data_IF_973500823664
#
_entry.id   IF_973500823664
#
_cell.length_a   1.000
_cell.length_b   1.000
_cell.length_c   1.000
_cell.angle_alpha   90.00
_cell.angle_beta   90.00
_cell.angle_gamma   90.00
#
_symmetry.space_group_name_H-M   'P 1'
#
loop_
_entity.id
_entity.type
_entity.pdbx_description
1 polymer ?
2 non-polymer ?
3 non-polymer ?
4 non-polymer ?
5 non-polymer ?
6 water ?
#
# COMPACT_ATOMS: atom_id res chain seq x y z
N UNK A 21 16.06 26.67 15.75
CA UNK A 21 16.25 26.47 14.33
C UNK A 21 16.05 25.00 13.95
N UNK A 22 14.85 24.67 13.44
CA UNK A 22 14.47 23.29 13.09
C UNK A 22 14.85 22.90 11.66
N UNK A 23 15.03 21.60 11.44
CA UNK A 23 15.40 21.09 10.12
C UNK A 23 14.18 20.62 9.34
N UNK A 24 13.96 21.19 8.16
CA UNK A 24 12.83 20.79 7.32
C UNK A 24 13.07 19.41 6.70
N UNK A 25 12.10 18.52 6.85
CA UNK A 25 12.18 17.17 6.31
C UNK A 25 12.30 17.16 4.78
N UNK A 26 13.32 16.47 4.28
CA UNK A 26 13.52 16.34 2.85
C UNK A 26 14.46 17.39 2.28
N UNK A 27 14.96 18.27 3.14
CA UNK A 27 15.87 19.31 2.71
C UNK A 27 17.26 18.73 2.47
N UNK A 28 18.09 19.47 1.75
CA UNK A 28 19.46 19.04 1.46
C UNK A 28 20.20 18.61 2.73
N UNK A 29 20.13 19.43 3.77
CA UNK A 29 20.79 19.12 5.04
C UNK A 29 20.21 17.86 5.68
N UNK A 30 18.89 17.77 5.69
CA UNK A 30 18.21 16.58 6.21
C UNK A 30 18.78 15.31 5.59
N UNK A 31 18.86 15.29 4.26
CA UNK A 31 19.36 14.13 3.54
C UNK A 31 20.80 13.81 3.95
N UNK A 32 21.64 14.84 3.98
CA UNK A 32 23.02 14.67 4.41
C UNK A 32 23.05 14.09 5.82
N UNK A 33 22.16 14.60 6.67
CA UNK A 33 22.07 14.16 8.05
C UNK A 33 21.57 12.70 8.11
N UNK A 34 20.57 12.39 7.30
CA UNK A 34 20.01 11.04 7.26
C UNK A 34 21.00 10.00 6.72
N UNK A 35 21.75 10.38 5.69
CA UNK A 35 22.74 9.49 5.11
C UNK A 35 23.82 9.11 6.12
N UNK A 36 24.00 9.96 7.12
CA UNK A 36 25.04 9.77 8.13
C UNK A 36 24.58 8.96 9.34
N UNK A 37 23.26 8.83 9.52
CA UNK A 37 22.71 8.17 10.70
C UNK A 37 22.82 6.65 10.62
N UNK A 38 23.06 6.02 11.77
CA UNK A 38 23.11 4.56 11.83
C UNK A 38 21.78 3.99 12.32
N UNK A 39 21.24 3.04 11.58
CA UNK A 39 19.98 2.39 11.90
C UNK A 39 20.23 0.90 12.09
N UNK A 40 19.35 0.23 12.86
CA UNK A 40 19.45 -1.23 12.92
C UNK A 40 19.11 -1.86 11.56
N UNK A 41 19.85 -2.91 11.22
CA UNK A 41 19.65 -3.64 9.97
C UNK A 41 18.30 -4.38 9.90
N UNK A 42 17.70 -4.35 8.71
CA UNK A 42 16.46 -5.07 8.46
C UNK A 42 16.67 -6.58 8.53
N UNK A 43 17.93 -6.99 8.61
CA UNK A 43 18.34 -8.39 8.68
C UNK A 43 17.45 -9.25 9.59
N UNK A 44 17.20 -8.72 10.77
CA UNK A 44 16.55 -9.49 11.83
C UNK A 44 15.02 -9.45 11.69
N UNK A 45 14.53 -8.72 10.71
CA UNK A 45 13.10 -8.48 10.57
C UNK A 45 12.57 -8.84 9.17
N UNK A 46 13.37 -8.60 8.14
CA UNK A 46 12.90 -8.85 6.77
C UNK A 46 13.44 -10.21 6.30
N UNK A 47 12.52 -11.13 6.00
CA UNK A 47 12.93 -12.45 5.54
C UNK A 47 13.30 -12.39 4.07
N UNK A 48 14.39 -13.05 3.69
CA UNK A 48 14.74 -13.20 2.29
C UNK A 48 14.19 -14.54 1.82
N UNK A 49 13.38 -14.52 0.77
CA UNK A 49 12.64 -15.69 0.34
C UNK A 49 12.74 -15.81 -1.18
N UNK A 50 13.02 -17.02 -1.69
CA UNK A 50 12.92 -17.22 -3.14
C UNK A 50 11.45 -17.19 -3.56
N UNK A 51 11.18 -16.71 -4.78
CA UNK A 51 9.82 -16.48 -5.22
C UNK A 51 8.93 -17.70 -5.17
N UNK A 52 9.51 -18.86 -5.49
CA UNK A 52 8.74 -20.09 -5.56
C UNK A 52 8.25 -20.54 -4.19
N UNK A 53 8.78 -19.96 -3.13
CA UNK A 53 8.39 -20.36 -1.77
C UNK A 53 7.32 -19.45 -1.20
N UNK A 54 7.11 -18.32 -1.88
CA UNK A 54 6.10 -17.38 -1.45
C UNK A 54 4.70 -17.86 -1.88
N UNK A 55 4.12 -18.77 -1.11
CA UNK A 55 2.81 -19.33 -1.43
C UNK A 55 1.77 -18.84 -0.45
N UNK A 56 0.50 -19.12 -0.73
CA UNK A 56 -0.56 -18.87 0.23
C UNK A 56 -0.26 -19.56 1.56
N UNK A 57 0.24 -20.79 1.51
CA UNK A 57 0.60 -21.53 2.71
C UNK A 57 1.66 -20.83 3.55
N UNK A 58 2.67 -20.30 2.87
CA UNK A 58 3.74 -19.56 3.54
C UNK A 58 3.15 -18.32 4.22
N UNK A 59 2.35 -17.55 3.48
CA UNK A 59 1.72 -16.37 4.07
C UNK A 59 0.83 -16.71 5.27
N UNK A 60 0.07 -17.80 5.18
CA UNK A 60 -0.77 -18.23 6.30
C UNK A 60 0.03 -18.67 7.53
N UNK A 61 1.13 -19.40 7.29
CA UNK A 61 1.97 -19.88 8.37
C UNK A 61 2.62 -18.72 9.14
N UNK A 62 3.05 -17.70 8.41
CA UNK A 62 3.75 -16.58 9.04
C UNK A 62 2.85 -15.39 9.33
N UNK A 63 1.68 -15.35 8.70
CA UNK A 63 0.70 -14.30 8.95
C UNK A 63 0.96 -12.99 8.24
N UNK A 64 1.95 -12.97 7.34
CA UNK A 64 2.35 -11.74 6.65
C UNK A 64 2.40 -10.58 7.65
N UNK A 65 3.14 -10.75 8.74
CA UNK A 65 3.26 -9.67 9.71
C UNK A 65 4.58 -8.93 9.59
N UNK A 66 5.54 -9.49 8.84
CA UNK A 66 6.83 -8.85 8.61
C UNK A 66 7.12 -8.72 7.12
N UNK A 67 7.88 -7.67 6.73
CA UNK A 67 8.16 -7.51 5.30
C UNK A 67 9.00 -8.66 4.77
N UNK A 68 8.92 -8.89 3.47
CA UNK A 68 9.59 -9.99 2.82
C UNK A 68 10.33 -9.46 1.61
N UNK A 69 11.59 -9.82 1.50
CA UNK A 69 12.40 -9.45 0.35
C UNK A 69 12.60 -10.68 -0.52
N UNK A 70 12.25 -10.57 -1.80
CA UNK A 70 12.50 -11.61 -2.79
C UNK A 70 13.59 -11.13 -3.73
N UNK A 71 14.82 -11.65 -3.55
CA UNK A 71 15.98 -11.08 -4.27
C UNK A 71 15.95 -11.24 -5.80
N UNK A 72 15.28 -12.27 -6.31
CA UNK A 72 15.18 -12.45 -7.76
C UNK A 72 13.74 -12.72 -8.10
N UNK A 73 13.31 -12.30 -9.29
CA UNK A 73 11.89 -12.34 -9.60
C UNK A 73 11.42 -13.73 -10.02
N UNK A 74 12.37 -14.63 -10.31
CA UNK A 74 12.06 -16.00 -10.70
C UNK A 74 11.07 -16.65 -9.73
N UNK A 75 10.01 -17.23 -10.27
CA UNK A 75 9.04 -17.93 -9.45
C UNK A 75 7.92 -17.07 -8.89
N UNK A 76 8.05 -15.75 -9.00
CA UNK A 76 7.01 -14.84 -8.49
C UNK A 76 5.84 -14.71 -9.44
N UNK A 77 6.07 -15.04 -10.70
CA UNK A 77 5.06 -14.79 -11.72
C UNK A 77 4.87 -13.30 -11.95
N UNK A 78 5.87 -12.51 -11.56
CA UNK A 78 5.87 -11.09 -11.85
C UNK A 78 6.36 -10.81 -13.27
N UNK A 79 5.58 -10.04 -14.03
CA UNK A 79 6.01 -9.60 -15.35
C UNK A 79 6.39 -8.14 -15.30
N UNK A 80 7.62 -7.84 -15.71
CA UNK A 80 8.06 -6.46 -15.80
C UNK A 80 8.97 -6.36 -17.03
N UNK A 81 9.15 -5.15 -17.56
CA UNK A 81 10.06 -5.02 -18.71
C UNK A 81 11.52 -5.20 -18.31
N UNK A 82 12.38 -5.41 -19.30
CA UNK A 82 13.81 -5.52 -19.06
C UNK A 82 14.35 -4.23 -18.43
N UNK A 83 15.47 -4.32 -17.69
CA UNK A 83 16.06 -3.11 -17.10
C UNK A 83 16.58 -2.13 -18.15
N UNK A 84 16.49 -2.48 -19.43
CA UNK A 84 16.86 -1.57 -20.52
C UNK A 84 15.66 -0.69 -20.89
N UNK A 85 14.65 -0.74 -20.04
CA UNK A 85 13.44 0.06 -20.20
C UNK A 85 13.66 1.35 -19.42
N UNK A 86 13.66 2.49 -20.10
CA UNK A 86 14.06 3.76 -19.49
C UNK A 86 12.88 4.68 -19.20
N UNK A 87 13.16 5.77 -18.50
CA UNK A 87 12.12 6.77 -18.23
C UNK A 87 11.59 7.31 -19.57
N UNK A 88 12.47 7.41 -20.57
CA UNK A 88 12.05 7.84 -21.90
C UNK A 88 11.01 6.88 -22.49
N UNK A 89 11.15 5.59 -22.20
CA UNK A 89 10.18 4.59 -22.62
C UNK A 89 8.85 4.76 -21.87
N UNK A 90 8.94 5.07 -20.57
CA UNK A 90 7.76 5.40 -19.80
C UNK A 90 6.98 6.53 -20.47
N UNK A 91 7.67 7.58 -20.89
CA UNK A 91 7.00 8.72 -21.51
C UNK A 91 6.22 8.29 -22.74
N UNK A 92 6.86 7.46 -23.57
CA UNK A 92 6.22 6.96 -24.79
C UNK A 92 4.97 6.12 -24.53
N UNK A 93 5.07 5.20 -23.57
CA UNK A 93 3.97 4.26 -23.36
C UNK A 93 2.87 4.79 -22.45
N UNK A 94 3.22 5.68 -21.52
CA UNK A 94 2.22 6.32 -20.67
C UNK A 94 1.55 7.47 -21.43
N UNK A 95 2.34 8.22 -22.18
CA UNK A 95 1.85 9.34 -22.94
C UNK A 95 2.45 10.66 -22.46
N UNK A 96 3.18 11.35 -23.35
CA UNK A 96 3.81 12.61 -22.97
C UNK A 96 2.83 13.67 -22.45
N UNK A 97 1.57 13.60 -22.85
CA UNK A 97 0.60 14.63 -22.47
C UNK A 97 -0.11 14.34 -21.15
N UNK A 98 0.15 13.16 -20.59
CA UNK A 98 -0.49 12.74 -19.35
C UNK A 98 -0.17 13.70 -18.20
N UNK A 99 -1.20 14.12 -17.48
CA UNK A 99 -1.01 14.92 -16.28
C UNK A 99 -0.55 14.02 -15.12
N UNK A 100 0.57 14.37 -14.49
CA UNK A 100 1.08 13.58 -13.37
C UNK A 100 1.32 14.47 -12.15
N UNK A 101 1.22 13.87 -10.96
CA UNK A 101 1.53 14.53 -9.70
C UNK A 101 3.03 14.49 -9.44
N UNK A 102 3.63 15.66 -9.25
CA UNK A 102 5.06 15.73 -8.97
C UNK A 102 5.32 16.32 -7.59
N UNK A 103 6.19 15.68 -6.82
CA UNK A 103 6.51 16.16 -5.48
C UNK A 103 7.84 16.90 -5.49
N UNK A 104 7.84 18.13 -4.98
CA UNK A 104 9.08 18.88 -4.81
C UNK A 104 9.62 18.56 -3.42
N UNK A 105 10.55 17.61 -3.38
CA UNK A 105 11.06 17.04 -2.13
C UNK A 105 11.62 18.10 -1.16
N UNK A 106 12.32 19.09 -1.69
CA UNK A 106 12.93 20.11 -0.85
C UNK A 106 11.91 21.05 -0.22
N UNK A 107 10.67 21.01 -0.71
CA UNK A 107 9.58 21.80 -0.14
C UNK A 107 8.51 20.89 0.48
N UNK A 108 8.58 19.60 0.15
CA UNK A 108 7.56 18.64 0.54
C UNK A 108 6.17 19.08 0.06
N UNK A 109 6.15 19.83 -1.03
CA UNK A 109 4.90 20.26 -1.65
C UNK A 109 4.71 19.59 -3.02
N UNK A 110 3.46 19.28 -3.36
CA UNK A 110 3.15 18.63 -4.62
C UNK A 110 2.69 19.64 -5.67
N UNK A 111 2.74 19.25 -6.94
CA UNK A 111 2.19 20.05 -8.03
C UNK A 111 1.84 19.15 -9.20
N UNK A 112 1.18 19.70 -10.21
CA UNK A 112 0.82 18.96 -11.41
C UNK A 112 1.65 19.45 -12.60
N UNK A 113 2.00 18.55 -13.51
CA UNK A 113 2.68 18.92 -14.75
C UNK A 113 2.57 17.78 -15.76
N UNK A 114 2.75 18.09 -17.03
CA UNK A 114 2.72 17.06 -18.06
C UNK A 114 3.92 16.15 -17.86
N UNK A 115 3.73 14.86 -18.12
CA UNK A 115 4.83 13.90 -17.98
C UNK A 115 6.01 14.37 -18.82
N UNK A 116 5.72 14.92 -20.00
CA UNK A 116 6.77 15.44 -20.88
C UNK A 116 7.69 16.41 -20.15
N UNK A 117 7.10 17.26 -19.29
CA UNK A 117 7.89 18.27 -18.59
C UNK A 117 8.72 17.65 -17.47
N UNK A 118 8.16 16.68 -16.77
CA UNK A 118 8.93 15.95 -15.76
C UNK A 118 10.08 15.19 -16.40
N UNK A 119 9.80 14.49 -17.50
CA UNK A 119 10.85 13.74 -18.17
C UNK A 119 11.95 14.68 -18.63
N UNK A 120 11.55 15.86 -19.09
CA UNK A 120 12.53 16.85 -19.53
C UNK A 120 13.46 17.21 -18.38
N UNK A 121 12.85 17.41 -17.21
CA UNK A 121 13.60 17.73 -16.00
C UNK A 121 14.53 16.59 -15.63
N UNK A 122 13.98 15.38 -15.66
CA UNK A 122 14.71 14.19 -15.28
C UNK A 122 16.00 14.00 -16.07
N UNK A 123 15.93 14.26 -17.38
CA UNK A 123 17.12 14.12 -18.22
C UNK A 123 17.99 15.37 -18.24
N UNK A 124 17.66 16.34 -17.42
CA UNK A 124 18.47 17.54 -17.32
C UNK A 124 19.73 17.29 -16.48
N UNK A 125 20.83 17.88 -16.91
CA UNK A 125 22.02 17.97 -16.08
C UNK A 125 21.99 19.33 -15.41
N UNK A 126 22.52 19.40 -14.19
CA UNK A 126 22.36 20.59 -13.38
C UNK A 126 20.90 20.73 -12.95
N UNK A 127 20.33 19.63 -12.45
CA UNK A 127 19.04 19.68 -11.79
C UNK A 127 19.19 20.57 -10.57
N UNK A 128 18.44 21.66 -10.53
CA UNK A 128 18.44 22.51 -9.35
C UNK A 128 17.50 21.91 -8.32
N UNK A 129 16.42 21.33 -8.79
CA UNK A 129 15.35 20.82 -7.93
C UNK A 129 15.44 19.32 -7.69
N UNK A 130 14.87 18.86 -6.58
CA UNK A 130 14.73 17.43 -6.33
C UNK A 130 13.26 17.04 -6.45
N UNK A 131 12.89 16.43 -7.57
CA UNK A 131 11.49 16.15 -7.86
C UNK A 131 11.25 14.67 -8.11
N UNK A 132 10.10 14.17 -7.68
CA UNK A 132 9.76 12.79 -7.96
C UNK A 132 8.32 12.58 -8.42
N UNK A 133 8.08 11.46 -9.08
CA UNK A 133 6.74 11.02 -9.42
C UNK A 133 6.49 9.76 -8.62
N UNK A 134 5.55 9.79 -7.70
CA UNK A 134 5.33 8.61 -6.87
C UNK A 134 3.87 8.21 -6.81
N UNK A 135 3.07 8.74 -7.75
CA UNK A 135 1.63 8.48 -7.77
C UNK A 135 1.10 8.16 -9.17
N UNK A 136 1.97 7.74 -10.08
CA UNK A 136 1.56 7.46 -11.46
C UNK A 136 1.01 6.06 -11.64
N UNK A 137 -0.32 5.95 -11.65
CA UNK A 137 -0.95 4.64 -11.82
C UNK A 137 -1.22 4.46 -13.30
N UNK A 138 -0.60 3.45 -13.91
CA UNK A 138 -0.64 3.32 -15.37
C UNK A 138 -1.53 2.21 -15.92
N UNK A 139 -2.43 1.67 -15.10
CA UNK A 139 -3.30 0.61 -15.60
C UNK A 139 -4.18 1.04 -16.78
N UNK A 140 -4.42 2.34 -16.92
CA UNK A 140 -5.23 2.86 -18.05
C UNK A 140 -4.40 3.35 -19.24
N UNK A 141 -3.19 2.81 -19.43
CA UNK A 141 -2.28 3.26 -20.48
C UNK A 141 -1.73 2.08 -21.29
N UNK A 142 -0.98 2.38 -22.36
CA UNK A 142 -0.36 1.32 -23.16
C UNK A 142 0.72 0.55 -22.38
N UNK A 143 1.28 1.16 -21.35
CA UNK A 143 2.31 0.51 -20.55
C UNK A 143 1.74 -0.60 -19.65
N UNK A 144 0.43 -0.64 -19.51
CA UNK A 144 -0.20 -1.58 -18.56
C UNK A 144 0.11 -3.02 -18.90
N UNK A 145 0.14 -3.34 -20.20
CA UNK A 145 0.38 -4.71 -20.63
C UNK A 145 1.81 -5.23 -20.39
N UNK A 146 2.73 -4.35 -19.99
CA UNK A 146 4.11 -4.76 -19.73
C UNK A 146 4.35 -5.18 -18.27
N UNK A 147 3.36 -4.96 -17.44
CA UNK A 147 3.49 -5.23 -16.03
C UNK A 147 2.34 -6.12 -15.50
N UNK A 148 2.71 -7.23 -14.89
CA UNK A 148 1.74 -8.09 -14.21
C UNK A 148 2.21 -8.32 -12.78
N UNK A 149 1.36 -7.97 -11.81
CA UNK A 149 1.71 -8.09 -10.39
C UNK A 149 2.03 -9.55 -10.06
N UNK A 150 2.81 -9.78 -9.00
CA UNK A 150 3.17 -11.13 -8.57
C UNK A 150 1.93 -12.02 -8.38
N UNK A 151 2.07 -13.31 -8.66
CA UNK A 151 0.97 -14.26 -8.43
C UNK A 151 0.43 -14.24 -7.00
N UNK A 152 1.31 -14.16 -6.01
CA UNK A 152 0.85 -14.16 -4.62
C UNK A 152 -0.07 -12.97 -4.30
N UNK A 153 0.20 -11.84 -4.94
CA UNK A 153 -0.65 -10.65 -4.78
C UNK A 153 -2.04 -10.91 -5.35
N UNK A 154 -2.09 -11.48 -6.55
CA UNK A 154 -3.38 -11.81 -7.14
C UNK A 154 -4.14 -12.81 -6.26
N UNK A 155 -3.42 -13.74 -5.64
CA UNK A 155 -4.07 -14.76 -4.79
C UNK A 155 -4.65 -14.17 -3.51
N UNK A 156 -3.95 -13.20 -2.93
CA UNK A 156 -4.35 -12.57 -1.67
C UNK A 156 -5.38 -11.45 -1.80
N UNK A 157 -5.31 -10.73 -2.92
CA UNK A 157 -6.04 -9.49 -3.12
C UNK A 157 -7.57 -9.63 -3.03
N UNK A 158 -8.20 -8.85 -2.16
CA UNK A 158 -9.66 -8.87 -2.09
C UNK A 158 -10.30 -8.39 -3.38
N UNK A 159 -9.72 -7.37 -4.02
CA UNK A 159 -10.35 -6.85 -5.24
C UNK A 159 -10.27 -7.89 -6.37
N UNK A 160 -9.11 -8.53 -6.51
CA UNK A 160 -8.91 -9.54 -7.55
C UNK A 160 -9.86 -10.72 -7.39
N UNK A 161 -10.11 -11.12 -6.16
CA UNK A 161 -10.93 -12.30 -5.90
C UNK A 161 -12.43 -12.02 -5.75
N UNK A 162 -12.79 -10.89 -5.17
CA UNK A 162 -14.18 -10.68 -4.73
C UNK A 162 -14.97 -9.53 -5.38
N UNK A 163 -14.31 -8.70 -6.19
CA UNK A 163 -14.98 -7.58 -6.84
C UNK A 163 -15.36 -8.02 -8.25
N UNK A 164 -16.67 -8.18 -8.52
CA UNK A 164 -17.10 -8.78 -9.79
C UNK A 164 -16.76 -7.93 -11.01
N UNK A 165 -16.57 -8.59 -12.16
CA UNK A 165 -16.19 -7.89 -13.38
C UNK A 165 -17.31 -6.96 -13.86
N UNK A 166 -18.55 -7.31 -13.56
CA UNK A 166 -19.70 -6.54 -14.02
C UNK A 166 -20.20 -5.47 -13.03
N UNK A 167 -19.37 -5.14 -12.04
CA UNK A 167 -19.72 -4.16 -11.01
C UNK A 167 -19.93 -2.76 -11.60
N UNK A 168 -20.87 -2.01 -11.06
CA UNK A 168 -21.14 -0.64 -11.52
C UNK A 168 -20.16 0.37 -10.93
N UNK A 169 -19.51 0.00 -9.84
CA UNK A 169 -18.49 0.88 -9.26
C UNK A 169 -17.12 0.43 -9.78
N UNK A 170 -16.30 1.40 -10.18
CA UNK A 170 -14.97 1.11 -10.72
C UNK A 170 -14.01 0.51 -9.69
N UNK A 171 -13.25 -0.50 -10.10
CA UNK A 171 -12.27 -1.13 -9.21
C UNK A 171 -11.25 -0.12 -8.69
N UNK A 172 -10.79 -0.28 -7.43
CA UNK A 172 -9.78 0.65 -6.94
C UNK A 172 -8.55 0.68 -7.84
N UNK A 173 -8.23 1.87 -8.33
CA UNK A 173 -7.15 2.03 -9.30
C UNK A 173 -5.81 2.16 -8.56
N UNK A 174 -5.31 1.04 -8.06
CA UNK A 174 -4.12 1.04 -7.21
C UNK A 174 -3.21 -0.15 -7.51
N UNK A 175 -3.39 -0.77 -8.68
CA UNK A 175 -2.73 -2.06 -8.91
C UNK A 175 -1.38 -1.95 -9.62
N UNK A 176 -1.16 -0.86 -10.36
CA UNK A 176 0.08 -0.70 -11.13
C UNK A 176 0.56 0.73 -11.04
N UNK A 177 1.56 0.97 -10.19
CA UNK A 177 2.19 2.31 -10.15
C UNK A 177 3.59 2.27 -10.72
N UNK A 178 3.98 3.35 -11.36
CA UNK A 178 5.36 3.53 -11.82
C UNK A 178 5.95 4.65 -10.98
N UNK A 179 7.03 4.35 -10.27
CA UNK A 179 7.68 5.31 -9.40
C UNK A 179 8.99 5.78 -10.06
N UNK A 180 9.14 7.08 -10.23
CA UNK A 180 10.38 7.64 -10.76
C UNK A 180 10.96 8.63 -9.77
N UNK A 181 12.12 8.33 -9.19
CA UNK A 181 12.71 9.17 -8.16
C UNK A 181 14.17 9.52 -8.48
N UNK A 182 14.51 10.80 -8.38
CA UNK A 182 15.88 11.21 -8.63
C UNK A 182 16.73 10.97 -7.39
N UNK A 183 18.04 10.91 -7.59
CA UNK A 183 18.99 10.79 -6.49
C UNK A 183 18.71 11.86 -5.44
N UNK A 184 18.66 11.45 -4.17
CA UNK A 184 18.41 12.32 -3.02
C UNK A 184 16.94 12.65 -2.73
N UNK A 185 16.02 12.01 -3.43
CA UNK A 185 14.62 12.24 -3.12
C UNK A 185 14.33 11.49 -1.83
N UNK A 186 13.22 11.85 -1.20
CA UNK A 186 12.89 11.28 0.10
C UNK A 186 11.38 11.29 0.22
N UNK A 187 10.83 10.19 0.71
CA UNK A 187 9.41 10.16 1.03
C UNK A 187 9.30 9.99 2.53
N UNK A 188 8.58 10.91 3.18
CA UNK A 188 8.48 10.91 4.64
C UNK A 188 7.62 9.74 5.19
N UNK A 189 7.72 9.52 6.49
CA UNK A 189 7.03 8.39 7.13
C UNK A 189 5.52 8.43 6.89
N UNK A 190 4.97 7.28 6.54
CA UNK A 190 3.53 7.18 6.33
C UNK A 190 3.09 5.75 6.45
N UNK A 191 1.78 5.54 6.60
CA UNK A 191 1.18 4.23 6.40
C UNK A 191 0.40 4.34 5.10
N UNK A 192 0.55 3.36 4.22
CA UNK A 192 -0.15 3.42 2.94
C UNK A 192 -1.66 3.42 3.17
N UNK A 193 -2.39 3.99 2.22
CA UNK A 193 -3.83 4.19 2.42
C UNK A 193 -4.57 2.85 2.56
N UNK A 194 -5.60 2.84 3.39
CA UNK A 194 -6.39 1.63 3.62
C UNK A 194 -5.67 0.55 4.41
N UNK A 195 -4.50 0.89 4.96
CA UNK A 195 -3.65 -0.12 5.55
C UNK A 195 -3.31 -1.22 4.55
N UNK A 196 -3.31 -0.86 3.27
CA UNK A 196 -3.01 -1.83 2.22
C UNK A 196 -1.59 -2.33 2.34
N UNK A 197 -1.39 -3.58 1.92
CA UNK A 197 -0.06 -4.15 1.77
C UNK A 197 0.46 -3.76 0.40
N UNK A 198 1.77 -3.90 0.19
CA UNK A 198 2.34 -3.50 -1.09
C UNK A 198 3.38 -4.49 -1.60
N UNK A 199 3.50 -4.57 -2.91
CA UNK A 199 4.67 -5.14 -3.53
C UNK A 199 5.41 -4.00 -4.23
N UNK A 200 6.73 -4.07 -4.21
CA UNK A 200 7.55 -2.97 -4.68
C UNK A 200 8.79 -3.53 -5.38
N UNK A 201 8.87 -3.29 -6.69
CA UNK A 201 9.93 -3.87 -7.49
C UNK A 201 10.82 -2.80 -8.07
N UNK A 202 12.11 -2.88 -7.76
CA UNK A 202 13.07 -1.91 -8.27
C UNK A 202 13.58 -2.42 -9.60
N UNK A 203 13.28 -1.69 -10.67
CA UNK A 203 13.72 -2.09 -12.00
C UNK A 203 15.14 -1.60 -12.26
N UNK A 204 15.41 -0.35 -11.90
CA UNK A 204 16.72 0.26 -12.10
C UNK A 204 17.06 1.12 -10.89
N UNK A 205 18.30 1.03 -10.42
CA UNK A 205 18.78 1.83 -9.30
C UNK A 205 18.61 1.12 -7.96
N UNK A 206 18.35 1.89 -6.92
CA UNK A 206 18.06 1.29 -5.61
C UNK A 206 17.24 2.21 -4.74
N UNK A 207 16.53 1.61 -3.79
CA UNK A 207 15.61 2.35 -2.94
C UNK A 207 15.85 1.90 -1.52
N UNK A 208 16.08 2.85 -0.62
CA UNK A 208 16.25 2.52 0.79
C UNK A 208 14.99 2.75 1.57
N UNK A 209 14.52 1.73 2.29
CA UNK A 209 13.31 1.84 3.11
C UNK A 209 13.69 1.89 4.57
N UNK A 210 13.00 2.74 5.31
CA UNK A 210 13.16 2.83 6.75
C UNK A 210 11.84 2.39 7.34
N UNK A 211 11.85 1.22 7.98
CA UNK A 211 10.65 0.49 8.34
C UNK A 211 10.38 0.52 9.84
N UNK A 212 9.16 0.89 10.21
CA UNK A 212 8.77 0.89 11.61
C UNK A 212 7.58 -0.06 11.83
N UNK A 213 7.73 -0.98 12.76
CA UNK A 213 6.68 -1.95 13.07
C UNK A 213 5.41 -1.27 13.59
N UNK A 214 4.23 -1.72 13.10
CA UNK A 214 2.95 -1.13 13.52
C UNK A 214 2.46 -1.67 14.85
N UNK A 215 3.36 -1.72 15.84
CA UNK A 215 2.93 -1.95 17.20
C UNK A 215 1.94 -0.86 17.57
N UNK A 216 1.02 -1.16 18.47
CA UNK A 216 -0.05 -0.21 18.77
C UNK A 216 0.42 1.19 19.18
N UNK A 217 1.38 1.28 20.09
CA UNK A 217 1.92 2.57 20.51
C UNK A 217 2.65 3.33 19.37
N UNK A 218 3.33 2.61 18.49
CA UNK A 218 3.93 3.24 17.30
C UNK A 218 2.87 3.90 16.39
N UNK A 219 1.78 3.21 16.20
CA UNK A 219 0.67 3.71 15.42
C UNK A 219 0.10 4.96 16.05
N UNK A 220 -0.06 4.98 17.35
CA UNK A 220 -0.56 6.16 18.04
C UNK A 220 0.44 7.32 17.99
N UNK A 221 1.71 7.05 18.16
CA UNK A 221 2.72 8.08 17.99
C UNK A 221 2.68 8.63 16.57
N UNK A 222 2.55 7.74 15.59
CA UNK A 222 2.49 8.15 14.20
C UNK A 222 1.32 9.11 13.98
N UNK A 223 0.15 8.76 14.50
CA UNK A 223 -1.02 9.61 14.30
C UNK A 223 -0.80 10.98 14.92
N UNK A 224 -0.26 11.00 16.13
CA UNK A 224 -0.01 12.28 16.80
C UNK A 224 1.07 13.09 16.09
N UNK A 225 2.11 12.41 15.61
CA UNK A 225 3.16 13.12 14.88
C UNK A 225 2.60 13.74 13.60
N UNK A 226 1.89 12.93 12.83
CA UNK A 226 1.35 13.35 11.53
C UNK A 226 0.30 14.48 11.65
N UNK A 227 -0.47 14.47 12.74
CA UNK A 227 -1.52 15.49 12.91
C UNK A 227 -0.92 16.81 13.38
N UNK A 228 0.34 16.80 13.80
CA UNK A 228 0.97 18.01 14.32
C UNK A 228 1.36 18.96 13.19
N UNK A 229 1.19 20.25 13.42
CA UNK A 229 1.47 21.24 12.39
C UNK A 229 2.95 21.21 11.97
N UNK A 230 3.81 20.83 12.91
CA UNK A 230 5.25 20.82 12.67
C UNK A 230 5.80 19.45 12.26
N UNK A 231 4.97 18.58 11.69
CA UNK A 231 5.40 17.22 11.40
C UNK A 231 6.57 17.21 10.41
N UNK A 232 6.61 18.20 9.54
CA UNK A 232 7.68 18.30 8.55
C UNK A 232 9.00 18.79 9.14
N UNK A 233 8.97 19.17 10.41
CA UNK A 233 10.18 19.62 11.10
C UNK A 233 10.64 18.58 12.12
N UNK A 234 10.00 17.41 12.11
CA UNK A 234 10.34 16.37 13.08
C UNK A 234 10.61 15.01 12.42
N UNK A 235 11.76 14.41 12.74
CA UNK A 235 12.09 13.10 12.20
C UNK A 235 11.37 12.05 13.02
N UNK A 236 10.34 11.42 12.43
CA UNK A 236 9.52 10.51 13.21
C UNK A 236 10.27 9.33 13.85
N UNK A 237 11.31 8.84 13.21
CA UNK A 237 12.00 7.66 13.71
C UNK A 237 12.69 7.94 15.05
N UNK A 238 12.85 9.22 15.37
CA UNK A 238 13.42 9.62 16.65
C UNK A 238 12.51 9.22 17.82
N UNK A 239 11.23 8.98 17.52
CA UNK A 239 10.25 8.71 18.58
C UNK A 239 10.01 7.22 18.86
N UNK A 240 10.60 6.34 18.05
CA UNK A 240 10.39 4.90 18.24
C UNK A 240 11.69 4.17 18.58
N UNK A 241 11.54 2.97 19.12
CA UNK A 241 12.66 2.14 19.53
C UNK A 241 13.47 1.70 18.32
N UNK A 242 12.79 1.08 17.35
CA UNK A 242 13.48 0.46 16.21
C UNK A 242 12.94 0.97 14.88
N UNK A 243 13.82 1.50 14.05
CA UNK A 243 13.50 1.83 12.68
C UNK A 243 14.55 1.16 11.79
N UNK A 244 14.11 0.12 11.08
CA UNK A 244 15.03 -0.75 10.34
C UNK A 244 15.35 -0.23 8.95
N UNK A 245 16.62 -0.28 8.58
CA UNK A 245 17.00 0.16 7.25
C UNK A 245 17.08 -1.03 6.29
N UNK A 246 16.36 -0.93 5.18
CA UNK A 246 16.34 -2.00 4.19
C UNK A 246 16.58 -1.47 2.77
N UNK A 247 17.74 -1.83 2.19
CA UNK A 247 18.07 -1.45 0.82
C UNK A 247 17.44 -2.44 -0.16
N UNK A 248 16.71 -1.91 -1.13
CA UNK A 248 16.13 -2.76 -2.16
C UNK A 248 16.88 -2.43 -3.44
N UNK A 249 17.50 -3.44 -4.03
CA UNK A 249 18.35 -3.19 -5.19
C UNK A 249 17.71 -3.66 -6.49
N UNK A 250 18.38 -3.39 -7.60
CA UNK A 250 17.87 -3.73 -8.92
C UNK A 250 17.43 -5.18 -8.96
N UNK A 251 16.22 -5.40 -9.48
CA UNK A 251 15.67 -6.73 -9.66
C UNK A 251 15.03 -7.34 -8.43
N UNK A 252 15.12 -6.67 -7.29
CA UNK A 252 14.56 -7.21 -6.07
C UNK A 252 13.17 -6.67 -5.82
N UNK A 253 12.38 -7.43 -5.07
CA UNK A 253 10.99 -7.09 -4.78
C UNK A 253 10.75 -7.12 -3.27
N UNK A 254 10.16 -6.06 -2.75
CA UNK A 254 9.86 -5.98 -1.33
C UNK A 254 8.34 -6.06 -1.14
N UNK A 255 7.90 -6.91 -0.22
CA UNK A 255 6.48 -6.98 0.16
C UNK A 255 6.33 -6.35 1.53
N UNK A 256 5.51 -5.32 1.63
CA UNK A 256 5.38 -4.57 2.86
C UNK A 256 4.01 -4.87 3.45
N UNK A 257 3.97 -5.36 4.70
CA UNK A 257 2.71 -5.79 5.29
C UNK A 257 1.82 -4.61 5.69
N UNK A 258 0.57 -4.93 5.99
CA UNK A 258 -0.42 -3.96 6.41
C UNK A 258 0.06 -3.14 7.59
N UNK A 259 -0.12 -1.83 7.51
CA UNK A 259 0.09 -0.97 8.65
C UNK A 259 1.52 -0.50 8.93
N UNK A 260 2.51 -1.12 8.30
CA UNK A 260 3.89 -0.66 8.49
C UNK A 260 4.08 0.82 8.18
N UNK A 261 4.79 1.50 9.09
CA UNK A 261 5.07 2.92 8.98
C UNK A 261 6.46 3.03 8.35
N UNK A 262 6.58 3.70 7.20
CA UNK A 262 7.88 3.74 6.51
C UNK A 262 8.15 5.00 5.73
N UNK A 263 9.44 5.25 5.52
CA UNK A 263 9.92 6.34 4.70
C UNK A 263 10.87 5.74 3.69
N UNK A 264 11.22 6.49 2.66
CA UNK A 264 12.23 6.01 1.73
C UNK A 264 13.19 7.11 1.39
N UNK A 265 14.42 6.71 1.07
CA UNK A 265 15.42 7.60 0.52
C UNK A 265 15.87 6.97 -0.78
N UNK A 266 16.14 7.80 -1.79
CA UNK A 266 16.63 7.29 -3.05
C UNK A 266 18.11 7.66 -3.21
N UNK A 267 19.01 6.67 -3.10
CA UNK A 267 20.46 6.87 -3.17
C UNK A 267 20.95 7.21 -4.58
N UNK A 268 20.31 6.65 -5.60
CA UNK A 268 20.67 6.91 -7.00
C UNK A 268 19.37 6.92 -7.79
N UNK A 269 19.35 7.56 -8.95
CA UNK A 269 18.14 7.62 -9.75
C UNK A 269 17.53 6.23 -9.80
N UNK A 270 16.24 6.14 -9.51
CA UNK A 270 15.57 4.85 -9.39
C UNK A 270 14.27 4.80 -10.20
N UNK A 271 14.01 3.65 -10.81
CA UNK A 271 12.73 3.41 -11.48
C UNK A 271 12.15 2.13 -10.92
N UNK A 272 10.91 2.19 -10.46
CA UNK A 272 10.31 1.08 -9.74
C UNK A 272 8.85 0.91 -10.10
N UNK A 273 8.33 -0.28 -9.85
CA UNK A 273 6.91 -0.57 -10.04
C UNK A 273 6.34 -1.11 -8.74
N UNK A 274 5.08 -0.76 -8.46
CA UNK A 274 4.50 -1.16 -7.19
C UNK A 274 2.99 -1.29 -7.33
N UNK A 275 2.37 -2.02 -6.41
CA UNK A 275 0.92 -2.11 -6.38
C UNK A 275 0.48 -2.32 -4.93
N UNK A 276 -0.78 -2.03 -4.66
CA UNK A 276 -1.33 -2.13 -3.29
C UNK A 276 -2.55 -3.01 -3.25
N UNK A 277 -2.74 -3.71 -2.13
CA UNK A 277 -3.79 -4.70 -2.03
C UNK A 277 -4.21 -4.95 -0.59
N UNK A 278 -5.47 -5.34 -0.43
CA UNK A 278 -6.03 -5.74 0.85
C UNK A 278 -6.11 -7.25 0.89
N UNK A 279 -6.07 -7.86 2.08
CA UNK A 279 -6.14 -9.31 2.15
C UNK A 279 -6.65 -9.79 3.51
N UNK A 280 -6.90 -11.09 3.61
CA UNK A 280 -7.61 -11.64 4.76
C UNK A 280 -6.72 -11.87 5.98
N UNK A 281 -5.41 -11.67 5.85
CA UNK A 281 -4.53 -11.90 6.99
C UNK A 281 -4.39 -10.66 7.89
N UNK A 282 -4.91 -9.54 7.45
CA UNK A 282 -4.75 -8.30 8.21
C UNK A 282 -6.01 -7.46 8.28
N UNK A 283 -7.14 -8.11 8.54
CA UNK A 283 -8.38 -7.36 8.58
C UNK A 283 -8.30 -6.33 9.70
N UNK A 284 -7.82 -6.73 10.86
CA UNK A 284 -7.79 -5.81 11.99
C UNK A 284 -6.91 -4.58 11.69
N UNK A 285 -5.69 -4.82 11.20
CA UNK A 285 -4.76 -3.75 10.89
C UNK A 285 -5.30 -2.83 9.77
N UNK A 286 -5.93 -3.41 8.76
CA UNK A 286 -6.52 -2.60 7.70
C UNK A 286 -7.54 -1.59 8.25
N UNK A 287 -8.38 -2.05 9.18
CA UNK A 287 -9.37 -1.16 9.77
C UNK A 287 -8.75 -0.11 10.69
N UNK A 288 -7.76 -0.52 11.48
CA UNK A 288 -7.07 0.40 12.37
C UNK A 288 -6.42 1.54 11.55
N UNK A 289 -5.72 1.16 10.48
CA UNK A 289 -5.10 2.14 9.59
C UNK A 289 -6.13 3.05 8.90
N UNK A 290 -7.23 2.45 8.46
CA UNK A 290 -8.30 3.23 7.81
C UNK A 290 -8.91 4.22 8.80
N UNK A 291 -9.11 3.80 10.04
CA UNK A 291 -9.60 4.70 11.08
C UNK A 291 -8.65 5.85 11.37
N UNK A 292 -7.35 5.57 11.43
CA UNK A 292 -6.36 6.61 11.63
C UNK A 292 -6.42 7.64 10.49
N UNK A 293 -6.43 7.17 9.26
CA UNK A 293 -6.34 8.10 8.13
C UNK A 293 -7.61 8.96 8.03
N UNK A 294 -8.73 8.42 8.48
CA UNK A 294 -9.98 9.18 8.49
C UNK A 294 -10.01 10.27 9.57
N UNK A 295 -9.35 10.02 10.70
CA UNK A 295 -9.22 11.05 11.73
C UNK A 295 -8.24 12.13 11.29
N UNK A 296 -7.20 11.72 10.56
CA UNK A 296 -6.20 12.65 10.01
C UNK A 296 -6.77 13.57 8.91
N UNK A 297 -7.77 13.09 8.17
CA UNK A 297 -8.44 13.91 7.15
C UNK A 297 -7.44 14.64 6.27
N UNK A 298 -6.61 13.89 5.57
CA UNK A 298 -5.52 14.48 4.81
C UNK A 298 -5.86 14.81 3.35
N UNK A 299 -6.83 14.11 2.77
CA UNK A 299 -7.03 14.15 1.32
C UNK A 299 -5.75 13.66 0.65
N UNK A 300 -5.40 12.40 0.95
CA UNK A 300 -4.07 11.87 0.73
C UNK A 300 -3.49 11.94 -0.69
N UNK A 301 -4.35 12.12 -1.69
CA UNK A 301 -3.93 12.08 -3.10
C UNK A 301 -3.50 10.68 -3.50
N UNK A 302 -3.03 9.90 -2.53
CA UNK A 302 -2.71 8.50 -2.73
C UNK A 302 -3.76 7.63 -2.03
N UNK A 303 -4.94 8.18 -1.81
CA UNK A 303 -6.00 7.47 -1.09
C UNK A 303 -6.38 6.16 -1.78
N UNK A 304 -6.68 5.14 -0.97
CA UNK A 304 -7.19 3.89 -1.50
C UNK A 304 -8.67 4.09 -1.84
N UNK A 305 -8.97 4.31 -3.12
CA UNK A 305 -10.36 4.59 -3.50
C UNK A 305 -11.28 3.37 -3.31
N UNK A 306 -12.47 3.64 -2.78
CA UNK A 306 -13.44 2.59 -2.56
C UNK A 306 -12.95 1.47 -1.63
N UNK A 307 -12.20 1.85 -0.59
CA UNK A 307 -11.80 0.90 0.44
C UNK A 307 -13.05 0.24 1.02
N UNK A 308 -14.06 1.06 1.34
CA UNK A 308 -15.27 0.50 1.93
C UNK A 308 -15.98 -0.48 1.00
N UNK A 309 -16.03 -0.15 -0.29
CA UNK A 309 -16.63 -1.03 -1.28
C UNK A 309 -15.96 -2.41 -1.29
N UNK A 310 -14.64 -2.43 -1.21
CA UNK A 310 -13.90 -3.69 -1.23
C UNK A 310 -14.29 -4.51 0.01
N UNK A 311 -14.41 -3.84 1.16
CA UNK A 311 -14.87 -4.45 2.39
C UNK A 311 -16.30 -5.01 2.27
N UNK A 312 -17.21 -4.27 1.63
CA UNK A 312 -18.58 -4.77 1.42
C UNK A 312 -18.56 -6.06 0.59
N UNK A 313 -17.80 -6.06 -0.51
CA UNK A 313 -17.66 -7.28 -1.31
C UNK A 313 -17.05 -8.45 -0.50
N UNK A 314 -16.06 -8.16 0.34
CA UNK A 314 -15.47 -9.20 1.18
C UNK A 314 -16.54 -9.78 2.11
N UNK A 315 -17.35 -8.90 2.68
CA UNK A 315 -18.41 -9.28 3.61
C UNK A 315 -19.44 -10.17 2.95
N UNK A 316 -19.83 -9.83 1.72
CA UNK A 316 -20.71 -10.69 0.93
C UNK A 316 -20.09 -12.04 0.65
N UNK A 317 -18.82 -12.06 0.24
CA UNK A 317 -18.10 -13.32 0.06
C UNK A 317 -18.12 -14.19 1.34
N UNK A 318 -17.83 -13.59 2.49
CA UNK A 318 -17.78 -14.34 3.74
C UNK A 318 -19.14 -14.99 4.04
N UNK A 319 -20.22 -14.23 3.81
CA UNK A 319 -21.55 -14.79 4.01
C UNK A 319 -21.73 -16.02 3.13
N UNK A 320 -21.36 -15.92 1.85
CA UNK A 320 -21.46 -17.07 0.95
C UNK A 320 -20.62 -18.24 1.47
N UNK A 321 -19.44 -17.94 2.00
CA UNK A 321 -18.58 -18.98 2.56
C UNK A 321 -19.22 -19.66 3.77
N UNK A 322 -19.85 -18.88 4.63
CA UNK A 322 -20.52 -19.44 5.80
C UNK A 322 -21.65 -20.37 5.38
N UNK A 323 -22.47 -19.90 4.44
CA UNK A 323 -23.60 -20.69 3.96
C UNK A 323 -23.08 -21.98 3.35
N UNK A 324 -22.03 -21.85 2.53
CA UNK A 324 -21.43 -23.00 1.89
C UNK A 324 -20.87 -24.00 2.88
N UNK A 325 -20.40 -23.51 4.02
CA UNK A 325 -19.81 -24.38 5.04
C UNK A 325 -20.82 -25.42 5.55
N UNK A 326 -22.10 -25.08 5.54
CA UNK A 326 -23.13 -26.00 6.03
C UNK A 326 -23.32 -27.18 5.08
N UNK A 327 -22.99 -26.98 3.81
CA UNK A 327 -23.13 -28.01 2.80
C UNK A 327 -21.84 -28.83 2.70
N UNK A 328 -20.72 -28.19 2.98
CA UNK A 328 -19.43 -28.88 2.98
C UNK A 328 -19.21 -29.63 4.28
N UNK A 329 -19.74 -29.10 5.37
CA UNK A 329 -19.52 -29.68 6.68
C UNK A 329 -18.16 -29.35 7.25
N UNK A 330 -17.52 -28.33 6.69
CA UNK A 330 -16.20 -27.91 7.15
C UNK A 330 -16.23 -26.45 7.62
N UNK A 331 -15.78 -26.21 8.85
CA UNK A 331 -15.79 -24.86 9.43
C UNK A 331 -14.80 -23.92 8.74
N UNK A 332 -15.17 -22.64 8.66
CA UNK A 332 -14.22 -21.65 8.17
C UNK A 332 -13.07 -21.56 9.14
N UNK A 333 -11.87 -21.23 8.64
CA UNK A 333 -10.72 -21.05 9.54
C UNK A 333 -10.99 -19.90 10.52
N UNK A 334 -10.42 -19.97 11.72
CA UNK A 334 -10.65 -18.96 12.77
C UNK A 334 -10.37 -17.52 12.36
N UNK A 335 -9.30 -17.27 11.60
CA UNK A 335 -9.00 -15.90 11.21
C UNK A 335 -10.05 -15.30 10.30
N UNK A 336 -10.75 -16.14 9.55
CA UNK A 336 -11.84 -15.65 8.70
C UNK A 336 -13.07 -15.34 9.54
N UNK A 337 -13.29 -16.11 10.59
CA UNK A 337 -14.41 -15.82 11.48
C UNK A 337 -14.14 -14.53 12.25
N UNK A 338 -12.91 -14.36 12.72
CA UNK A 338 -12.52 -13.13 13.40
C UNK A 338 -12.62 -11.97 12.42
N UNK A 339 -12.21 -12.19 11.18
CA UNK A 339 -12.28 -11.17 10.14
C UNK A 339 -13.72 -10.74 9.89
N UNK A 340 -14.61 -11.73 9.86
CA UNK A 340 -16.03 -11.47 9.69
C UNK A 340 -16.56 -10.57 10.81
N UNK A 341 -16.13 -10.83 12.04
CA UNK A 341 -16.58 -10.03 13.19
C UNK A 341 -16.14 -8.59 13.05
N UNK A 342 -14.87 -8.40 12.67
CA UNK A 342 -14.33 -7.06 12.49
C UNK A 342 -15.03 -6.32 11.36
N UNK A 343 -15.27 -7.02 10.24
CA UNK A 343 -15.98 -6.41 9.12
C UNK A 343 -17.40 -6.04 9.52
N UNK A 344 -18.09 -6.94 10.22
CA UNK A 344 -19.47 -6.67 10.60
C UNK A 344 -19.55 -5.45 11.52
N UNK A 345 -18.56 -5.28 12.38
CA UNK A 345 -18.48 -4.09 13.19
C UNK A 345 -18.34 -2.83 12.36
N UNK A 346 -17.50 -2.88 11.34
CA UNK A 346 -17.32 -1.73 10.48
C UNK A 346 -18.62 -1.45 9.73
N UNK A 347 -19.25 -2.51 9.23
CA UNK A 347 -20.51 -2.36 8.51
C UNK A 347 -21.55 -1.63 9.38
N UNK A 348 -21.57 -1.91 10.69
CA UNK A 348 -22.51 -1.26 11.59
C UNK A 348 -22.20 0.22 11.74
N UNK A 349 -20.92 0.55 11.91
CA UNK A 349 -20.54 1.95 12.05
C UNK A 349 -20.83 2.76 10.79
N UNK A 350 -20.65 2.14 9.62
CA UNK A 350 -20.84 2.84 8.36
C UNK A 350 -22.32 3.04 8.01
N UNK A 351 -23.20 2.30 8.67
CA UNK A 351 -24.62 2.40 8.34
C UNK A 351 -25.46 2.90 9.51
N UNK A 352 -24.80 3.41 10.54
CA UNK A 352 -25.50 3.97 11.70
C UNK A 352 -26.28 5.21 11.29
N UNK A 353 -27.21 5.62 12.13
CA UNK A 353 -28.05 6.78 11.84
C UNK A 353 -27.22 7.99 11.42
N UNK A 354 -26.24 8.34 12.25
CA UNK A 354 -25.39 9.49 11.97
C UNK A 354 -24.33 9.17 10.92
N UNK A 355 -24.20 7.88 10.58
CA UNK A 355 -23.12 7.39 9.73
C UNK A 355 -23.20 7.86 8.27
N UNK A 356 -23.69 9.08 8.07
CA UNK A 356 -23.55 9.76 6.79
C UNK A 356 -24.28 9.15 5.60
N UNK A 357 -23.86 9.64 4.44
CA UNK A 357 -24.27 9.14 3.16
C UNK A 357 -23.04 9.24 2.28
N UNK A 358 -21.95 9.74 2.87
CA UNK A 358 -20.65 9.57 2.27
C UNK A 358 -20.43 8.06 2.22
N UNK A 359 -20.93 7.36 3.23
CA UNK A 359 -20.80 5.91 3.26
C UNK A 359 -21.71 5.22 2.25
N UNK A 360 -22.89 5.76 2.04
CA UNK A 360 -23.76 5.15 1.04
C UNK A 360 -23.19 5.22 -0.38
N UNK A 361 -22.33 6.21 -0.64
CA UNK A 361 -21.75 6.34 -1.98
C UNK A 361 -20.85 5.14 -2.33
N UNK A 362 -20.40 4.42 -1.30
CA UNK A 362 -19.48 3.30 -1.53
C UNK A 362 -20.16 1.95 -1.54
N UNK A 363 -21.47 1.93 -1.30
CA UNK A 363 -22.21 0.67 -1.27
C UNK A 363 -22.45 0.18 -2.70
N UNK A 364 -22.06 -1.08 -3.01
CA UNK A 364 -22.35 -1.66 -4.33
C UNK A 364 -23.85 -1.80 -4.58
N UNK A 365 -24.23 -1.81 -5.86
CA UNK A 365 -25.61 -2.05 -6.24
C UNK A 365 -26.11 -3.38 -5.63
N UNK A 366 -27.40 -3.47 -5.35
CA UNK A 366 -28.00 -4.74 -4.97
C UNK A 366 -27.67 -5.16 -3.55
N UNK A 367 -27.01 -4.28 -2.80
CA UNK A 367 -26.70 -4.60 -1.40
C UNK A 367 -27.81 -4.15 -0.46
N UNK A 368 -28.12 -5.00 0.50
CA UNK A 368 -29.03 -4.69 1.59
C UNK A 368 -28.25 -4.80 2.88
N UNK A 369 -27.62 -3.69 3.30
CA UNK A 369 -26.64 -3.72 4.41
C UNK A 369 -27.24 -4.28 5.70
N UNK A 370 -28.43 -3.85 6.07
CA UNK A 370 -29.00 -4.32 7.34
C UNK A 370 -29.22 -5.84 7.33
N UNK A 371 -29.61 -6.38 6.17
CA UNK A 371 -29.78 -7.82 6.02
C UNK A 371 -28.44 -8.58 6.02
N UNK A 372 -27.44 -8.02 5.34
CA UNK A 372 -26.11 -8.61 5.35
C UNK A 372 -25.56 -8.69 6.78
N UNK A 373 -25.71 -7.60 7.53
CA UNK A 373 -25.20 -7.55 8.89
C UNK A 373 -25.88 -8.61 9.75
N UNK A 374 -27.20 -8.67 9.67
CA UNK A 374 -27.95 -9.64 10.47
C UNK A 374 -27.55 -11.08 10.11
N UNK A 375 -27.44 -11.37 8.80
CA UNK A 375 -27.07 -12.70 8.33
C UNK A 375 -25.64 -13.10 8.75
N UNK A 376 -24.70 -12.17 8.59
CA UNK A 376 -23.34 -12.42 9.05
C UNK A 376 -23.28 -12.65 10.55
N UNK A 377 -24.01 -11.85 11.32
CA UNK A 377 -24.02 -12.02 12.76
C UNK A 377 -24.48 -13.43 13.13
N UNK A 378 -25.50 -13.91 12.43
CA UNK A 378 -26.05 -15.24 12.71
C UNK A 378 -25.05 -16.34 12.36
N UNK A 379 -24.45 -16.23 11.17
CA UNK A 379 -23.47 -17.21 10.72
C UNK A 379 -22.28 -17.29 11.67
N UNK A 380 -21.86 -16.15 12.20
CA UNK A 380 -20.77 -16.10 13.16
C UNK A 380 -21.14 -16.87 14.43
N UNK A 381 -22.33 -16.60 14.96
CA UNK A 381 -22.82 -17.32 16.12
C UNK A 381 -22.86 -18.84 15.88
N UNK A 382 -23.43 -19.24 14.75
CA UNK A 382 -23.48 -20.66 14.42
C UNK A 382 -22.08 -21.27 14.40
N UNK A 383 -21.13 -20.54 13.82
CA UNK A 383 -19.78 -21.06 13.68
C UNK A 383 -19.09 -21.24 15.01
N UNK A 384 -19.19 -20.24 15.87
CA UNK A 384 -18.61 -20.33 17.20
C UNK A 384 -19.27 -21.43 18.02
N UNK A 385 -20.51 -21.74 17.68
CA UNK A 385 -21.30 -22.80 18.33
C UNK A 385 -22.01 -22.29 19.59
X LIG B 1 3.78 4.43 0.34
X LIG C 1 -25.05 -8.37 -0.09
X LIG C 1 -25.57 -9.48 -0.84
X LIG C 1 -26.09 -7.93 0.94
X LIG C 1 -27.32 -7.69 0.25
X LIG D 1 1.59 20.28 6.85
X LIG D 1 0.70 19.21 7.17
X LIG D 1 2.49 19.87 5.70
X LIG D 1 1.75 19.03 4.81
X LIG E 1 1.99 -6.02 16.56
X LIG E 1 3.38 -5.74 16.79
X LIG E 1 1.67 -5.77 15.08
X LIG E 1 2.74 -6.30 14.28
X LIG F 1 -3.33 -2.81 16.65
X LIG F 1 -3.27 -1.44 17.05
X LIG F 1 -4.18 -2.96 15.39
X LIG F 1 -5.50 -2.47 15.69
X LIG G 1 17.61 -16.56 -0.43
X LIG G 1 18.61 -15.54 -0.36
X LIG G 1 16.54 -16.13 -1.42
X LIG G 1 17.14 -16.03 -2.71
X LIG H 1 3.73 -19.13 -6.50
X LIG H 1 4.19 -18.11 -7.39
X LIG H 1 4.90 -20.05 -6.19
X LIG H 1 5.71 -20.16 -7.37
X LIG I 1 -18.23 -12.73 -3.71
X LIG I 1 -17.37 -13.49 -4.57
X LIG I 1 -18.44 -11.34 -4.27
X LIG I 1 -18.17 -10.37 -3.26
X LIG J 1 -1.46 4.36 -2.38
X LIG J 1 -0.96 3.30 -1.56
X LIG J 1 -2.59 3.84 -3.27
X LIG J 1 -3.67 3.40 -2.45
X LIG K 1 1.74 4.82 -3.74
X LIG K 1 1.73 6.24 -3.74
X LIG K 1 2.35 4.34 -5.05
X LIG K 1 2.92 3.04 -4.87
X LIG L 1 21.70 15.18 -12.34
X LIG L 1 22.69 15.12 -13.38
X LIG L 1 21.97 16.39 -11.45
X LIG L 1 21.72 17.58 -12.20
X LIG M 1 16.30 3.82 14.85
X LIG M 1 16.25 2.60 15.58
X LIG M 1 15.13 4.72 15.24
X LIG M 1 15.31 5.23 16.56
X LIG N 1 -7.16 -5.68 -3.05
X LIG O 1 4.62 3.63 -2.25
X LIG O 1 5.69 4.54 -1.73
X LIG O 1 7.81 5.76 -2.02
X LIG O 1 9.01 5.73 -2.94
X LIG O 1 4.79 3.13 -3.40
X LIG O 1 3.58 3.37 -1.57
X LIG O 1 5.62 5.01 -0.60
X LIG O 1 10.08 6.29 -2.60
X LIG O 1 6.76 4.96 -2.58
X LIG O 1 8.91 5.18 -4.07
#
# INVERSE_FOLDING_TARGET
STLKKKRTWHKHGPGQAPDVKPVQNGSQLFIKELRSRTFPSAEDVVARVPGSQLTLGYMEEHGFTEPILVPKKDGLGLAVPAPTFYVSDVENYVGPERSVDVTDVTKQKDCKMKLKEFVDYYYSTNRKRVLNVTNLEFSDTRMSSFVEPPDIVKKLSWVENYWPDDALLAKPKVTKYCLICVKDSYTDFHIDSGGASAWYHVLKGEKTFYLIRPASANISLYERWRSASNHSEMFFADQVDKCYKCIVKQGQTLFIPSGWIYATLTPVDCLAFAGHFLHSLSVEMQMRAYEVERRLKLGSLTQFPNFETACWYMGKHLLEAFKGSHKSGKQLPPHLVQGAKILNGAFRSWTKKQALAEHEDELPEHFKPSQLIKDLAKEIRLSENASKAVRP
NI NI
EDO C1 O1 C2 O2
EDO C1 O1 C2 O2
EDO C1 O1 C2 O2
EDO C1 O1 C2 O2
EDO C1 O1 C2 O2
EDO C1 O1 C2 O2
EDO C1 O1 C2 O2
EDO C1 O1 C2 O2
EDO C1 O1 C2 O2
EDO C1 O1 C2 O2
EDO C1 O1 C2 O2
CL CL
OGA C1 C2 C4 C5 O1 O2 O2' O3 N1 O4
#
